data_IF_803268359150
#
_entry.id   IF_803268359150
#
_cell.length_a   1.000
_cell.length_b   1.000
_cell.length_c   1.000
_cell.angle_alpha   90.00
_cell.angle_beta   90.00
_cell.angle_gamma   90.00
#
_symmetry.space_group_name_H-M   'P 1'
#
loop_
_entity.id
_entity.type
_entity.pdbx_description
1 polymer ?
#
# COMPACT_ATOMS: atom_id res chain seq x y z
N UNK A 1 2.92 -23.66 1.35
CA UNK A 1 3.75 -22.50 1.24
C UNK A 1 3.07 -21.97 2.77
N UNK A 2 3.98 -21.48 3.40
CA UNK A 2 3.20 -20.56 4.74
C UNK A 2 3.62 -19.51 4.57
N UNK A 3 2.81 -18.65 3.87
CA UNK A 3 3.28 -16.85 3.84
C UNK A 3 2.98 -16.06 5.77
N UNK A 4 4.34 -16.00 6.10
CA UNK A 4 4.08 -14.57 6.84
C UNK A 4 3.95 -13.36 6.82
N UNK A 5 3.62 -12.59 7.08
CA UNK A 5 3.20 -11.65 6.89
C UNK A 5 3.89 -10.41 8.80
N UNK A 6 4.81 -9.85 8.49
CA UNK A 6 5.74 -8.86 9.49
C UNK A 6 5.66 -7.61 9.15
N UNK A 7 5.92 -6.77 10.19
CA UNK A 7 5.80 -5.26 10.17
C UNK A 7 6.97 -4.99 9.16
N UNK A 8 7.36 -3.62 8.55
CA UNK A 8 8.38 -3.31 7.53
C UNK A 8 9.18 -2.78 8.13
N UNK A 9 10.28 -3.81 9.04
CA UNK A 9 10.92 -2.78 9.67
C UNK A 9 12.62 -3.41 9.36
N UNK A 10 12.67 -4.17 8.12
CA UNK A 10 13.87 -4.74 7.66
C UNK A 10 13.87 -3.90 6.25
N UNK A 11 14.86 -2.83 6.24
CA UNK A 11 15.10 -1.64 5.27
C UNK A 11 15.91 -2.61 3.80
N UNK A 12 16.29 -3.86 4.16
CA UNK A 12 16.94 -4.52 3.01
C UNK A 12 15.75 -5.58 2.16
N UNK A 13 14.85 -5.89 3.06
CA UNK A 13 13.77 -6.36 2.59
C UNK A 13 12.78 -5.29 1.61
N UNK A 14 12.23 -3.88 2.03
CA UNK A 14 11.71 -2.96 1.91
C UNK A 14 12.09 -2.63 0.63
N UNK A 15 14.00 -2.47 0.32
CA UNK A 15 14.61 -2.19 -0.95
C UNK A 15 14.41 -3.20 -2.03
N UNK A 16 13.90 -4.28 -1.58
CA UNK A 16 14.57 -5.93 -2.75
C UNK A 16 12.75 -5.72 -3.03
N UNK A 17 11.71 -5.51 -2.76
CA UNK A 17 10.23 -4.96 -3.06
C UNK A 17 10.47 -3.90 -3.68
N UNK A 18 10.51 -3.07 -3.34
CA UNK A 18 10.35 -1.35 -3.59
C UNK A 18 11.61 -0.66 -4.00
N UNK A 19 12.36 -0.91 -4.03
CA UNK A 19 13.77 -0.50 -4.60
C UNK A 19 14.02 -0.43 -5.91
N UNK A 20 15.26 0.22 -6.28
CA UNK A 20 15.35 0.46 -8.15
C UNK A 20 16.72 -0.87 -8.35
N UNK A 21 16.28 -2.03 -8.95
CA UNK A 21 17.04 -2.72 -9.50
C UNK A 21 19.13 -1.42 -10.07
N UNK A 22 18.68 -0.41 -10.39
CA UNK A 22 19.85 0.26 -10.89
C UNK A 22 20.17 0.91 -9.56
N UNK A 23 21.60 1.19 -9.05
CA UNK A 23 21.53 2.32 -8.09
C UNK A 23 20.99 3.83 -8.40
N UNK A 24 21.16 4.03 -9.58
CA UNK A 24 20.50 5.27 -10.19
C UNK A 24 19.46 5.68 -10.58
N UNK A 25 18.60 4.63 -10.51
CA UNK A 25 17.55 4.49 -11.40
C UNK A 25 16.20 5.69 -10.25
N UNK A 26 15.27 6.34 -10.89
CA UNK A 26 14.56 7.13 -10.15
C UNK A 26 13.03 5.71 -9.85
N UNK A 27 12.81 5.53 -8.82
CA UNK A 27 11.80 4.52 -8.57
C UNK A 27 11.12 5.40 -7.55
N UNK A 28 9.28 4.81 -7.19
CA UNK A 28 8.62 5.65 -6.39
C UNK A 28 8.94 5.40 -5.12
N UNK A 29 9.78 4.11 -4.89
CA UNK A 29 9.73 4.06 -3.36
C UNK A 29 8.26 3.69 -2.70
N UNK A 30 6.95 3.37 -2.99
CA UNK A 30 5.88 4.07 -2.61
C UNK A 30 5.84 5.23 -1.56
N UNK A 31 6.22 6.29 -1.64
CA UNK A 31 6.46 7.80 -1.27
C UNK A 31 5.63 8.30 -1.69
N UNK A 32 4.85 8.35 -3.35
CA UNK A 32 3.69 9.02 -3.63
C UNK A 32 2.71 9.43 -3.21
N UNK A 33 2.06 8.48 -2.19
CA UNK A 33 1.18 8.57 -1.32
C UNK A 33 1.60 9.12 -0.03
N UNK A 34 2.55 8.07 0.42
CA UNK A 34 3.05 8.58 1.74
C UNK A 34 3.75 9.57 2.67
N UNK A 35 4.23 10.67 1.15
CA UNK A 35 4.69 11.72 1.62
C UNK A 35 3.19 12.68 1.60
N UNK A 36 2.78 13.64 2.55
CA UNK A 36 1.96 14.42 2.55
C UNK A 36 2.13 15.83 1.72
N UNK A 37 3.79 15.97 1.44
CA UNK A 37 3.85 17.26 1.00
C UNK A 37 4.18 17.01 -0.88
N UNK A 38 3.48 17.38 -1.83
CA UNK A 38 4.13 17.27 -3.59
C UNK A 38 5.42 17.54 -3.67
N UNK A 39 5.46 19.26 -2.65
CA UNK A 39 7.31 19.40 -2.63
C UNK A 39 8.37 19.01 -2.22
N UNK A 40 8.24 18.08 -1.54
CA UNK A 40 8.70 16.88 -0.52
C UNK A 40 8.66 15.74 -1.66
N UNK A 41 7.96 15.29 -2.01
CA UNK A 41 7.87 14.29 -2.83
C UNK A 41 8.73 14.58 -4.48
N UNK A 42 8.68 15.87 -5.01
CA UNK A 42 8.94 16.10 -6.33
C UNK A 42 10.62 16.40 -5.87
N UNK A 43 10.90 16.44 -4.94
CA UNK A 43 12.23 17.32 -4.50
C UNK A 43 13.24 16.12 -3.98
N UNK A 44 12.63 14.63 -3.57
CA UNK A 44 13.27 13.79 -3.64
C UNK A 44 13.50 12.86 -5.55
N UNK A 45 14.45 13.11 -5.45
CA UNK A 45 15.12 11.80 -6.91
C UNK A 45 16.04 10.80 -6.64
N UNK A 46 16.39 9.92 -7.25
CA UNK A 46 17.27 8.78 -6.96
C UNK A 46 17.36 8.44 -5.53
N UNK A 47 18.55 8.16 -4.94
CA UNK A 47 19.34 7.92 -3.62
C UNK A 47 18.64 8.24 -2.69
N UNK A 48 18.22 9.63 -2.61
CA UNK A 48 17.38 10.55 -1.91
C UNK A 48 15.92 9.75 -1.31
N UNK A 49 15.19 9.30 -2.09
CA UNK A 49 14.17 8.45 -2.05
C UNK A 49 14.65 7.28 -1.13
N UNK A 50 15.19 6.35 -0.97
CA UNK A 50 16.32 5.54 -0.80
C UNK A 50 16.42 5.94 1.27
N UNK A 51 16.93 6.95 0.83
CA UNK A 51 17.87 7.10 2.57
C UNK A 51 16.31 7.54 3.33
N UNK A 52 15.61 8.13 2.34
CA UNK A 52 14.03 8.64 2.99
C UNK A 52 13.01 7.61 3.60
N UNK A 53 12.85 6.30 2.76
CA UNK A 53 12.31 5.17 3.18
C UNK A 53 13.28 4.57 3.96
N UNK A 54 14.25 4.64 4.50
CA UNK A 54 15.06 3.91 5.21
C UNK A 54 14.95 4.66 6.99
N UNK A 55 14.80 5.95 6.83
CA UNK A 55 14.42 6.80 7.99
C UNK A 55 12.85 6.14 8.13
N UNK A 56 12.10 6.21 7.33
CA UNK A 56 10.70 5.79 7.54
C UNK A 56 10.67 4.24 8.00
N UNK A 57 11.43 3.93 7.86
CA UNK A 57 11.61 1.67 8.32
C UNK A 57 11.84 2.36 9.75
N UNK A 58 12.30 3.09 10.09
CA UNK A 58 12.99 3.29 11.66
C UNK A 58 11.85 3.67 12.32
N UNK A 59 10.88 4.47 11.86
CA UNK A 59 10.00 4.54 12.77
C UNK A 59 8.86 3.95 13.38
N UNK A 60 7.96 4.46 13.77
CA UNK A 60 6.88 3.45 14.82
C UNK A 60 5.98 4.33 14.87
N UNK A 61 4.57 3.61 14.01
CA UNK A 61 4.54 2.34 13.41
C UNK A 61 5.23 2.37 11.80
N UNK A 62 6.67 1.04 11.55
CA UNK A 62 6.60 1.57 10.23
C UNK A 62 5.89 1.75 9.08
N UNK A 63 6.64 2.30 7.77
CA UNK A 63 5.72 2.18 6.59
C UNK A 63 4.63 1.59 5.83
N UNK A 64 4.75 0.25 6.58
CA UNK A 64 4.17 -1.29 6.01
C UNK A 64 4.18 -2.31 5.96
N UNK A 65 3.94 -3.57 5.57
CA UNK A 65 4.53 -5.12 5.85
C UNK A 65 5.08 -5.39 4.45
N UNK A 66 5.34 -6.49 4.84
CA UNK A 66 6.57 -7.30 4.42
C UNK A 66 6.12 -8.98 4.15
N UNK A 67 5.65 -9.77 3.35
CA UNK A 67 5.41 -11.08 3.11
C UNK A 67 6.71 -11.55 2.74
N UNK A 68 6.49 -12.99 3.53
CA UNK A 68 7.82 -13.99 3.38
C UNK A 68 7.22 -15.42 3.10
N UNK A 69 7.84 -15.89 2.17
CA UNK A 69 7.75 -17.51 1.97
C UNK A 69 9.44 -18.17 2.91
N UNK A 70 9.21 -18.89 3.96
CA UNK A 70 10.43 -18.63 4.75
C UNK A 70 11.50 -17.21 5.41
N UNK A 71 12.27 -17.67 4.55
CA UNK A 71 13.26 -16.55 4.39
C UNK A 71 13.20 -15.43 3.36
N UNK A 72 12.82 -15.98 2.59
CA UNK A 72 12.73 -14.93 1.59
C UNK A 72 10.99 -13.80 1.28
N UNK A 73 11.80 -12.80 1.13
CA UNK A 73 10.99 -11.66 0.70
C UNK A 73 9.66 -11.44 -0.59
N UNK A 74 8.60 -11.67 -0.54
CA UNK A 74 8.06 -12.11 -1.62
C UNK A 74 7.12 -11.38 -1.98
N UNK A 75 6.28 -10.14 -0.85
CA UNK A 75 5.45 -9.17 -0.89
C UNK A 75 5.97 -7.75 -0.09
N UNK A 76 5.12 -7.00 -0.37
CA UNK A 76 5.19 -5.53 0.47
C UNK A 76 4.05 -5.07 0.22
N UNK A 77 3.08 -4.36 1.57
CA UNK A 77 2.45 -3.53 1.44
C UNK A 77 2.36 -2.25 2.16
N UNK A 78 1.84 -1.27 1.05
CA UNK A 78 2.32 -0.03 2.00
C UNK A 78 1.01 0.10 2.75
N UNK A 79 1.05 0.49 4.32
CA UNK A 79 0.17 0.75 5.26
C UNK A 79 0.62 1.76 6.52
N UNK A 80 -0.34 2.71 6.72
CA UNK A 80 0.14 3.73 7.34
C UNK A 80 -1.47 3.98 7.71
N UNK A 81 -1.55 5.18 9.18
CA UNK A 81 -2.46 6.16 9.35
C UNK A 81 -2.43 7.23 8.24
N UNK A 82 -4.22 7.35 7.66
CA UNK A 82 -4.43 8.05 6.52
C UNK A 82 -3.98 9.67 7.34
N UNK A 83 -3.78 9.89 7.86
CA UNK A 83 -3.39 11.42 8.09
C UNK A 83 -1.24 12.07 7.87
N UNK A 84 -0.73 10.91 7.71
CA UNK A 84 0.29 11.08 7.91
C UNK A 84 0.56 10.40 5.76
N UNK A 85 -0.06 10.29 5.43
CA UNK A 85 -0.85 10.36 3.71
C UNK A 85 -1.03 11.01 3.05
N UNK A 86 -0.63 11.35 1.88
CA UNK A 86 -1.26 12.17 0.78
C UNK A 86 -2.78 12.16 0.43
N UNK A 87 -3.54 11.21 1.03
CA UNK A 87 -4.38 10.86 0.90
C UNK A 87 -5.49 11.75 1.97
N UNK A 88 -4.83 12.30 3.12
CA UNK A 88 -5.43 13.47 4.28
C UNK A 88 -6.05 14.65 3.52
N UNK A 89 -5.18 14.94 2.02
CA UNK A 89 -5.71 16.11 1.53
C UNK A 89 -5.96 15.92 0.22
N UNK A 90 -5.93 14.57 -0.30
CA UNK A 90 -6.73 14.19 -1.76
C UNK A 90 -7.95 14.81 -2.15
N UNK A 91 -8.33 15.73 -2.05
CA UNK A 91 -9.69 15.84 -2.94
C UNK A 91 -10.83 14.71 -3.87
N UNK A 92 -10.01 14.05 -4.69
CA UNK A 92 -10.32 13.27 -5.20
C UNK A 92 -11.00 11.91 -4.79
N UNK A 93 -10.57 12.06 -3.48
CA UNK A 93 -11.04 10.76 -1.91
C UNK A 93 -11.37 11.16 -1.10
N UNK A 94 -12.71 11.08 -1.27
CA UNK A 94 -13.69 11.60 -0.17
C UNK A 94 -13.25 11.22 1.18
N UNK A 95 -13.58 12.10 1.86
CA UNK A 95 -13.26 11.37 3.87
C UNK A 95 -15.28 10.68 4.37
N UNK A 96 -15.97 9.78 4.34
CA UNK A 96 -16.37 9.52 5.25
C UNK A 96 -17.06 9.99 6.45
N UNK A 97 -15.99 9.68 7.12
CA UNK A 97 -16.24 10.57 8.86
C UNK A 97 -15.17 11.17 8.77
N UNK A 98 -15.04 11.45 10.31
CA UNK A 98 -13.85 12.05 11.03
C UNK A 98 -12.96 10.80 11.51
N UNK A 99 -13.23 9.66 11.94
CA UNK A 99 -12.31 8.63 12.48
C UNK A 99 -11.10 8.49 11.83
N UNK A 100 -9.89 8.49 12.68
CA UNK A 100 -8.05 8.38 12.61
C UNK A 100 -7.98 6.82 11.62
N UNK A 101 -8.31 6.52 10.19
CA UNK A 101 -8.49 5.21 9.51
C UNK A 101 -6.99 5.40 9.30
N UNK A 102 -7.15 4.36 9.04
CA UNK A 102 -5.79 3.51 8.46
C UNK A 102 -5.95 3.46 6.86
N UNK A 103 -5.03 3.94 6.19
CA UNK A 103 -4.97 3.64 4.94
C UNK A 103 -3.80 2.52 3.92
N UNK A 104 -4.23 1.84 3.16
CA UNK A 104 -3.51 0.84 2.26
C UNK A 104 -3.71 0.81 0.81
N UNK A 105 -2.60 1.34 0.20
CA UNK A 105 -2.53 2.00 -1.09
C UNK A 105 -1.49 1.10 -2.34
N UNK A 106 -0.37 0.51 -1.68
CA UNK A 106 0.12 -0.10 -2.40
C UNK A 106 0.48 -1.73 -2.09
N UNK A 107 0.10 -2.60 -2.98
CA UNK A 107 0.27 -3.96 -2.88
C UNK A 107 1.20 -4.57 -4.11
N UNK A 108 2.03 -4.71 -3.54
CA UNK A 108 3.30 -5.71 -4.82
C UNK A 108 3.40 -6.89 -4.19
N UNK A 109 3.51 -7.94 -5.11
CA UNK A 109 4.02 -9.31 -5.33
C UNK A 109 5.25 -9.58 -5.80
N UNK A 110 6.22 -10.09 -5.35
CA UNK A 110 7.86 -10.37 -6.09
C UNK A 110 7.55 -11.40 -7.44
N UNK A 111 8.04 -11.00 -8.69
CA UNK A 111 8.35 -11.22 -10.13
C UNK A 111 8.46 -12.49 -9.31
N UNK A 112 7.98 -14.01 -10.23
CA UNK A 112 8.02 -15.04 -9.55
C UNK A 112 6.99 -15.99 -8.92
N UNK A 113 6.64 -15.11 -7.84
CA UNK A 113 5.45 -15.27 -6.73
C UNK A 113 4.08 -15.06 -6.92
N UNK A 114 3.87 -14.57 -8.26
CA UNK A 114 2.48 -14.25 -8.95
C UNK A 114 1.45 -15.16 -9.01
N UNK A 115 0.45 -15.05 -8.65
CA UNK A 115 -1.06 -15.86 -8.64
C UNK A 115 -0.82 -17.12 -7.76
N UNK A 116 -0.21 -17.07 -6.36
CA UNK A 116 -0.10 -17.82 -5.31
C UNK A 116 -0.65 -17.02 -4.12
N UNK A 117 -1.62 -16.58 -4.29
CA UNK A 117 -2.62 -15.71 -3.36
C UNK A 117 -1.64 -14.71 -2.57
N UNK A 118 -0.47 -13.98 -2.77
CA UNK A 118 0.25 -13.20 -1.36
C UNK A 118 -0.43 -11.96 -1.54
N UNK A 119 -1.25 -11.72 -2.62
CA UNK A 119 -1.68 -10.07 -2.12
C UNK A 119 -2.90 -10.38 -1.20
N UNK A 120 -3.60 -11.66 -1.50
CA UNK A 120 -4.50 -11.56 0.28
C UNK A 120 -3.97 -11.61 1.25
N UNK A 121 -2.56 -12.20 1.89
CA UNK A 121 -2.00 -12.30 2.78
C UNK A 121 -1.41 -10.86 3.10
N UNK A 122 -0.78 -10.31 2.21
CA UNK A 122 -0.51 -8.73 2.55
C UNK A 122 -1.52 -8.75 2.83
N UNK A 123 -3.33 -7.73 2.60
CA UNK A 123 -4.21 -7.36 2.85
C UNK A 123 -4.67 -7.87 4.24
N UNK A 124 -4.67 -8.85 4.06
CA UNK A 124 -4.83 -9.38 5.68
C UNK A 124 -3.81 -9.01 6.53
N UNK A 125 -2.84 -9.08 6.18
CA UNK A 125 -1.69 -8.74 7.34
C UNK A 125 -1.53 -7.13 7.52
N UNK A 126 -1.85 -6.64 6.59
CA UNK A 126 -2.02 -5.17 6.60
C UNK A 126 -3.42 -4.82 7.60
N UNK A 127 -4.08 -5.31 7.54
CA UNK A 127 -5.50 -5.42 8.53
C UNK A 127 -5.25 -5.52 9.70
N UNK A 128 -4.42 -6.64 9.90
CA UNK A 128 -3.90 -7.09 11.29
C UNK A 128 -2.75 -6.17 11.89
N UNK A 129 -2.26 -5.21 10.84
CA UNK A 129 -1.13 -4.29 11.39
C UNK A 129 -1.67 -3.27 12.25
N UNK A 130 -2.42 -2.61 11.03
CA UNK A 130 -3.84 -1.60 11.21
C UNK A 130 -4.11 -1.56 13.00
N UNK A 131 -5.20 -3.34 12.79
CA UNK A 131 -5.51 -3.51 13.93
C UNK A 131 -4.86 -3.24 15.46
N UNK A 132 -3.44 -3.70 15.36
CA UNK A 132 -2.88 -3.53 16.21
C UNK A 132 -2.19 -2.85 16.62
N UNK A 133 -2.03 -1.77 15.89
CA UNK A 133 -1.79 0.04 16.10
C UNK A 133 -3.14 0.75 17.08
N UNK A 134 -4.38 0.21 17.11
CA UNK A 134 -5.28 1.25 17.57
C UNK A 134 -6.31 1.69 16.33
N UNK A 135 -5.93 1.19 15.15
CA UNK A 135 -6.89 2.03 14.07
C UNK A 135 -8.70 1.87 14.56
N UNK A 136 -9.62 2.32 14.11
CA UNK A 136 -10.56 2.17 14.64
C UNK A 136 -11.34 1.36 12.77
N UNK A 137 -10.60 1.62 11.62
CA UNK A 137 -11.03 1.27 10.43
C UNK A 137 -9.80 1.47 9.46
N UNK A 138 -9.66 0.70 8.62
CA UNK A 138 -8.87 0.70 7.28
C UNK A 138 -9.46 0.80 5.86
N UNK A 139 -9.01 1.85 5.11
CA UNK A 139 -9.22 2.07 4.01
C UNK A 139 -8.19 1.46 2.72
N UNK A 140 -8.96 1.42 1.49
CA UNK A 140 -8.05 1.20 0.64
C UNK A 140 -8.34 2.00 -0.97
N UNK A 141 -8.23 2.01 -2.01
CA UNK A 141 -8.46 2.95 -3.17
C UNK A 141 -7.99 1.94 -4.23
N UNK A 142 -8.76 0.66 -4.53
CA UNK A 142 -8.79 0.32 -5.64
C UNK A 142 -9.23 0.29 -6.50
N UNK A 143 -9.14 -0.34 -8.06
CA UNK A 143 -9.80 -0.25 -9.24
C UNK A 143 -10.93 -0.50 -9.40
N UNK A 144 -11.75 -0.65 -9.91
CA UNK A 144 -13.02 -1.07 -10.36
C UNK A 144 -12.91 -1.46 -11.50
N UNK A 145 -12.15 -2.40 -11.92
CA UNK A 145 -12.20 -3.03 -13.37
C UNK A 145 -12.96 -3.61 -13.92
N UNK A 146 -14.33 -4.44 -13.17
CA UNK A 146 -15.07 -4.99 -13.66
C UNK A 146 -14.75 -6.45 -14.34
N UNK A 147 -13.52 -6.74 -13.48
CA UNK A 147 -12.92 -7.78 -14.54
C UNK A 147 -12.04 -8.28 -15.28
N UNK A 148 -11.79 -7.19 -16.01
CA UNK A 148 -11.08 -6.71 -17.15
C UNK A 148 -9.91 -6.51 -16.76
N UNK A 149 -8.74 -7.27 -17.71
CA UNK A 149 -7.78 -7.29 -17.69
C UNK A 149 -6.90 -5.62 -16.95
N UNK A 150 -6.15 -5.97 -16.03
CA UNK A 150 -5.39 -5.03 -15.74
C UNK A 150 -3.72 -4.70 -16.18
N UNK A 151 -2.98 -3.77 -16.71
CA UNK A 151 -1.50 -4.01 -16.56
C UNK A 151 -0.75 -4.09 -14.85
N UNK A 152 -0.16 -4.94 -15.30
CA UNK A 152 0.56 -5.66 -13.94
C UNK A 152 1.48 -4.78 -13.27
N UNK A 153 1.68 -3.52 -14.32
CA UNK A 153 2.50 -2.36 -13.50
C UNK A 153 1.93 -1.37 -13.05
N UNK A 154 0.06 -1.05 -13.52
CA UNK A 154 -0.29 -0.32 -12.34
C UNK A 154 -1.59 -1.07 -11.44
N UNK A 155 -1.38 -2.47 -11.43
CA UNK A 155 -2.16 -3.28 -10.34
C UNK A 155 -1.70 -3.21 -9.30
N UNK A 156 -0.85 -2.13 -8.95
CA UNK A 156 -0.16 -1.90 -7.30
C UNK A 156 -1.29 -1.51 -5.95
N UNK A 157 -2.76 -0.77 -6.91
CA UNK A 157 -3.28 -0.27 -6.00
C UNK A 157 -4.06 -1.71 -5.11
N UNK A 158 -3.98 -2.84 -5.88
CA UNK A 158 -5.03 -3.77 -5.81
C UNK A 158 -6.72 -3.30 -7.16
N UNK A 159 -7.35 -4.63 -6.83
CA UNK A 159 -8.43 -4.43 -7.48
C UNK A 159 -9.56 -4.65 -6.41
N UNK A 160 -10.83 -4.07 -6.75
CA UNK A 160 -12.14 -3.83 -6.30
C UNK A 160 -12.29 -5.53 -5.55
N UNK A 161 -12.30 -6.27 -6.35
CA UNK A 161 -12.68 -7.45 -5.74
C UNK A 161 -11.52 -8.32 -4.91
N UNK A 162 -10.15 -8.01 -4.88
CA UNK A 162 -9.37 -8.08 -3.94
C UNK A 162 -9.80 -7.82 -2.86
N UNK A 163 -10.05 -6.73 -2.71
CA UNK A 163 -10.92 -5.78 -1.33
C UNK A 163 -11.96 -6.26 -0.68
N UNK A 164 -12.96 -6.99 -1.46
CA UNK A 164 -14.39 -7.52 -1.26
C UNK A 164 -13.98 -9.20 -0.48
N UNK A 165 -12.85 -9.86 -0.94
CA UNK A 165 -12.67 -10.84 -0.59
C UNK A 165 -11.92 -10.80 0.99
N UNK A 166 -11.49 -9.79 0.96
CA UNK A 166 -10.68 -9.35 2.24
C UNK A 166 -11.75 -8.69 3.11
N UNK A 167 -12.58 -8.83 2.86
CA UNK A 167 -14.13 -8.21 3.67
C UNK A 167 -14.41 -6.33 3.68
N UNK A 168 -13.49 -6.25 2.92
CA UNK A 168 -13.61 -4.64 2.52
C UNK A 168 -15.32 -4.53 2.01
N UNK A 169 -16.10 -3.35 2.61
CA UNK A 169 -17.29 -2.89 1.44
C UNK A 169 -16.72 -1.12 0.90
N UNK A 170 -17.07 -1.35 -0.60
CA UNK A 170 -17.26 -0.30 -0.88
C UNK A 170 -18.07 0.65 -0.36
N UNK A 171 -17.47 2.19 0.48
CA UNK A 171 -18.10 3.12 0.78
C UNK A 171 -18.85 4.44 0.39
N UNK A 172 -17.80 4.86 -1.02
CA UNK A 172 -17.61 5.91 -1.78
C UNK A 172 -17.27 5.59 -3.10
N UNK A 173 -17.88 6.17 -4.38
CA UNK A 173 -17.06 6.44 -5.23
C UNK A 173 -16.16 7.56 -5.56
N UNK A 174 -14.87 7.70 -6.55
CA UNK A 174 -13.57 8.76 -5.90
C UNK A 174 -13.80 9.31 -7.19
N UNK A 175 -12.78 10.36 -7.49
CA UNK A 175 -12.80 10.90 -8.80
C UNK A 175 -11.48 10.88 -9.30
N UNK A 176 -10.76 9.54 -9.23
CA UNK A 176 -9.59 9.16 -9.16
C UNK A 176 -10.05 8.21 -10.49
N UNK A 177 -8.89 8.13 -11.69
CA UNK A 177 -8.82 7.22 -12.57
C UNK A 177 -7.47 6.61 -12.52
N UNK A 178 -7.40 5.13 -12.54
CA UNK A 178 -6.27 4.70 -12.60
C UNK A 178 -6.00 3.59 -14.40
N UNK A 179 -5.26 3.91 -14.99
CA UNK A 179 -5.47 2.99 -16.00
C UNK A 179 -6.57 2.83 -16.59
N UNK A 180 -7.35 4.08 -16.79
CA UNK A 180 -8.44 4.09 -17.88
C UNK A 180 -10.00 3.15 -16.90
N UNK A 181 -9.59 3.11 -15.86
CA UNK A 181 -10.76 1.92 -14.64
C UNK A 181 -10.78 3.67 -13.78
N UNK A 182 -12.17 3.76 -13.19
CA UNK A 182 -12.44 4.52 -11.70
C UNK A 182 -12.05 3.91 -10.88
N UNK A 183 -11.80 4.62 -9.48
CA UNK A 183 -11.25 4.01 -8.42
C UNK A 183 -12.35 4.42 -7.52
N UNK A 184 -12.26 2.80 -6.31
CA UNK A 184 -13.41 3.58 -5.16
C UNK A 184 -12.64 3.43 -4.06
N UNK A 185 -13.20 3.74 -3.49
CA UNK A 185 -13.05 4.30 -1.82
C UNK A 185 -13.62 2.77 -1.07
N UNK A 186 -12.79 1.79 -0.84
CA UNK A 186 -13.49 0.58 0.40
C UNK A 186 -12.85 0.55 1.65
N UNK A 187 -13.88 -0.02 2.74
CA UNK A 187 -13.30 0.32 4.02
C UNK A 187 -13.80 -0.64 4.61
N UNK A 188 -12.91 -1.05 5.54
CA UNK A 188 -13.06 -1.83 6.98
C UNK A 188 -13.09 -1.79 8.22
N UNK A 189 -14.11 -1.81 9.02
CA UNK A 189 -14.36 -1.55 10.37
C UNK A 189 -13.40 -2.51 11.18
N UNK A 190 -12.92 -1.68 12.49
CA UNK A 190 -11.60 -2.35 12.94
C UNK A 190 -12.12 -2.99 14.24
N UNK A 191 -12.95 -2.08 14.80
CA UNK A 191 -14.09 -1.75 15.83
C UNK A 191 -14.26 -3.12 16.42
#
# INVERSE_FOLDING_TARGET
>A
MAIEVRPATAFADVKTMVGPKRPDANVCWCLSYRLTSSKENQGLVGPARGKRVQQLVRQRPPPGVLAYDGDEVVGWAAVHPRADTSFARNRKVPHVDDLDVWSVWCIRVRPGHRREGISHHLLAGAVDFARSNGAPAIEGYPVDNKGAKLDLTMAYVGTMSLFEQGGFAKVADTDSVLNGFPRVLMRLDLR
#
